data_IF_287383599683
#
_entry.id   IF_287383599683
#
_cell.length_a   1.000
_cell.length_b   1.000
_cell.length_c   1.000
_cell.angle_alpha   90.00
_cell.angle_beta   90.00
_cell.angle_gamma   90.00
#
_symmetry.space_group_name_H-M   'P 1'
#
loop_
_entity.id
_entity.type
_entity.pdbx_description
1 polymer ?
#
# COMPACT_ATOMS: atom_id res chain seq x y z
N UNK A 1 15.33 -5.98 -7.56
CA UNK A 1 14.69 -6.26 -6.26
C UNK A 1 13.24 -4.92 -6.38
N UNK A 2 11.89 -5.64 -5.62
CA UNK A 2 10.69 -4.82 -5.69
C UNK A 2 10.32 -5.23 -4.04
N UNK A 3 10.16 -4.55 -3.23
CA UNK A 3 9.63 -4.49 -1.95
C UNK A 3 7.77 -4.23 -2.18
N UNK A 4 7.02 -4.97 -1.61
CA UNK A 4 5.57 -4.56 -1.78
C UNK A 4 5.43 -4.34 0.02
N UNK A 5 4.25 -3.66 -0.09
CA UNK A 5 3.68 -2.32 1.28
C UNK A 5 2.01 -3.34 1.12
N UNK A 6 1.49 -3.75 1.91
CA UNK A 6 0.16 -3.81 2.29
C UNK A 6 -0.49 -2.02 2.87
N UNK A 7 -0.99 -1.20 2.41
CA UNK A 7 -1.54 -0.08 2.32
C UNK A 7 -2.58 0.19 3.33
N UNK A 8 -3.25 -1.34 3.89
CA UNK A 8 -4.57 -1.30 4.26
C UNK A 8 -4.85 -1.89 6.01
N UNK A 9 -3.59 -2.59 5.94
CA UNK A 9 -3.77 -3.06 7.38
C UNK A 9 -2.53 -2.25 8.34
N UNK A 10 -3.42 -2.06 9.38
CA UNK A 10 -2.85 -1.48 10.37
C UNK A 10 -3.24 -0.44 11.21
N UNK A 11 -3.23 -0.40 12.53
CA UNK A 11 -4.37 0.67 13.36
C UNK A 11 -4.06 2.28 13.03
N UNK A 12 -2.77 2.64 11.93
CA UNK A 12 -2.85 3.91 11.41
C UNK A 12 -2.44 3.66 9.88
N UNK A 13 -2.91 2.81 9.37
CA UNK A 13 -3.11 2.88 7.76
C UNK A 13 -4.43 3.71 7.62
N UNK A 14 -4.24 4.19 6.33
CA UNK A 14 -3.04 3.66 5.23
C UNK A 14 -1.77 5.27 5.18
N UNK A 15 -1.92 6.42 6.23
CA UNK A 15 -0.99 7.63 6.07
C UNK A 15 0.00 7.10 6.73
N UNK A 16 0.35 6.43 7.74
CA UNK A 16 1.80 5.91 8.28
C UNK A 16 2.38 4.92 7.50
N UNK A 17 2.33 4.13 6.57
CA UNK A 17 2.54 2.91 5.50
C UNK A 17 2.74 3.55 4.41
N UNK A 18 1.73 4.94 3.64
CA UNK A 18 2.17 5.19 2.59
C UNK A 18 3.15 6.31 2.95
N UNK A 19 3.79 6.77 3.97
CA UNK A 19 4.37 7.65 4.00
C UNK A 19 6.06 7.32 4.16
N UNK A 20 6.04 6.03 4.77
CA UNK A 20 6.76 4.99 5.80
C UNK A 20 7.74 4.48 3.95
N UNK A 21 6.60 4.21 2.94
CA UNK A 21 6.95 3.58 1.67
C UNK A 21 7.60 4.89 0.87
N UNK A 22 7.10 6.00 1.05
CA UNK A 22 7.66 7.07 0.22
C UNK A 22 9.12 7.21 0.52
N UNK A 23 9.42 7.22 2.44
CA UNK A 23 10.69 7.63 2.74
C UNK A 23 11.54 6.62 2.42
N UNK A 24 10.93 5.44 2.04
CA UNK A 24 12.14 4.50 2.27
C UNK A 24 12.24 3.90 0.00
N UNK A 25 11.42 5.15 -0.60
CA UNK A 25 11.83 4.80 -1.92
C UNK A 25 12.89 6.03 -2.40
N UNK A 26 12.43 7.29 -1.06
CA UNK A 26 13.56 8.61 -0.97
C UNK A 26 14.76 7.92 -0.84
N UNK A 27 15.28 7.13 0.43
CA UNK A 27 16.43 6.62 0.76
C UNK A 27 17.23 5.52 0.14
N UNK A 28 16.69 4.83 -0.15
CA UNK A 28 16.93 3.59 -1.00
C UNK A 28 16.86 3.50 -2.39
N UNK A 29 16.14 4.40 -3.13
CA UNK A 29 15.83 4.26 -4.12
C UNK A 29 15.01 3.06 -4.95
N UNK A 30 14.87 2.36 -4.60
CA UNK A 30 14.15 1.18 -5.12
C UNK A 30 12.94 1.17 -5.43
N UNK A 31 12.75 0.14 -5.96
CA UNK A 31 11.15 0.19 -6.63
C UNK A 31 10.19 -0.25 -5.54
N UNK A 32 8.49 0.11 -5.35
CA UNK A 32 8.04 0.19 -4.12
C UNK A 32 6.42 -0.50 -4.61
N UNK A 33 6.01 -1.47 -4.61
CA UNK A 33 4.50 -1.57 -4.30
C UNK A 33 3.32 -1.03 -3.53
N UNK A 34 2.76 -0.40 -3.38
CA UNK A 34 1.40 -0.54 -2.66
C UNK A 34 0.34 -0.97 -3.14
N UNK A 35 -0.02 -2.00 -1.88
CA UNK A 35 -1.17 -2.61 -2.42
C UNK A 35 -2.07 -2.82 -1.11
N UNK A 36 -3.42 -1.75 -1.70
CA UNK A 36 -4.78 -1.39 -1.22
C UNK A 36 -5.85 -0.94 -1.97
N UNK A 37 -6.67 -0.06 -1.15
CA UNK A 37 -8.09 0.56 -2.17
C UNK A 37 -7.72 1.30 -3.09
N UNK A 38 -7.19 1.68 -4.17
CA UNK A 38 -6.44 2.55 -5.62
C UNK A 38 -7.12 3.70 -4.63
N UNK A 39 -8.09 4.21 -4.81
CA UNK A 39 -8.69 5.28 -4.24
C UNK A 39 -8.11 6.23 -3.18
N UNK A 40 -8.26 5.37 -2.15
CA UNK A 40 -7.72 5.86 -0.43
C UNK A 40 -6.31 6.30 -0.27
N UNK A 41 -5.11 5.38 -1.43
CA UNK A 41 -4.33 5.00 -1.45
C UNK A 41 -3.78 6.46 -2.43
N UNK A 42 -4.35 6.70 -3.45
CA UNK A 42 -3.78 7.41 -4.33
C UNK A 42 -4.34 9.59 -3.70
N UNK A 43 -5.74 9.28 -2.29
CA UNK A 43 -5.94 10.32 -1.76
C UNK A 43 -4.90 11.22 -0.82
N UNK A 44 -4.07 9.96 -0.28
CA UNK A 44 -3.08 9.95 0.42
C UNK A 44 -2.15 10.61 -0.38
N UNK A 45 -1.53 9.33 -1.30
CA UNK A 45 -0.41 10.23 -1.85
C UNK A 45 -0.59 11.71 -2.46
N UNK A 46 -1.56 12.30 -2.44
CA UNK A 46 -1.81 13.15 -3.07
C UNK A 46 -1.89 14.42 -2.34
N UNK A 47 -1.45 14.15 -1.05
CA UNK A 47 -0.95 14.72 0.02
C UNK A 47 0.50 15.24 0.21
N UNK A 48 1.87 14.16 -0.22
CA UNK A 48 3.08 13.81 0.03
C UNK A 48 3.60 13.98 -1.30
N UNK A 49 4.62 15.00 -1.44
CA UNK A 49 5.45 14.85 -2.73
C UNK A 49 6.89 13.40 -3.24
N UNK A 50 5.87 12.80 -3.95
CA UNK A 50 6.25 11.73 -4.03
C UNK A 50 6.82 11.61 -5.89
N UNK A 51 6.91 12.31 -6.46
CA UNK A 51 7.28 13.07 -7.91
C UNK A 51 8.76 12.32 -7.89
N UNK A 52 8.49 11.51 -9.17
CA UNK A 52 10.51 10.84 -9.48
C UNK A 52 10.45 9.44 -8.70
N UNK A 53 9.52 9.33 -7.78
CA UNK A 53 9.96 7.76 -7.53
C UNK A 53 9.38 6.69 -7.84
N UNK A 54 10.01 6.11 -7.81
CA UNK A 54 9.58 4.67 -7.93
C UNK A 54 8.31 3.63 -7.50
N UNK A 55 7.67 4.19 -7.31
CA UNK A 55 6.33 3.88 -6.92
C UNK A 55 4.93 3.39 -8.08
N UNK A 56 4.51 2.14 -7.15
CA UNK A 56 3.68 1.65 -8.00
C UNK A 56 2.23 1.28 -7.63
N UNK A 57 0.79 1.53 -7.63
CA UNK A 57 -0.01 0.88 -6.87
C UNK A 57 -0.56 -0.17 -7.72
N UNK A 58 -1.21 -1.44 -7.14
CA UNK A 58 -1.59 -2.60 -6.91
C UNK A 58 -2.88 -2.39 -6.61
N UNK A 59 -4.47 -2.39 -7.43
CA UNK A 59 -5.44 -2.14 -6.45
C UNK A 59 -5.82 -3.13 -5.85
N UNK A 60 -5.96 -2.94 -4.79
CA UNK A 60 -6.78 -4.51 -4.23
C UNK A 60 -8.28 -3.89 -3.32
N UNK A 61 -9.31 -4.24 -4.29
CA UNK A 61 -10.45 -4.04 -3.83
C UNK A 61 -11.04 -5.07 -2.90
N UNK A 62 -10.88 -6.17 -2.95
CA UNK A 62 -11.07 -7.18 -1.85
C UNK A 62 -10.32 -6.82 -0.54
N UNK A 63 -10.92 -6.11 0.47
CA UNK A 63 -10.41 -6.33 2.14
C UNK A 63 -11.48 -7.67 2.59
N UNK A 64 -10.84 -8.41 3.03
CA UNK A 64 -10.86 -9.54 4.24
C UNK A 64 -11.34 -8.86 5.33
N UNK A 65 -12.79 -8.52 5.45
CA UNK A 65 -13.45 -8.48 6.41
C UNK A 65 -13.41 -9.25 7.69
N UNK A 66 -13.17 -8.68 8.96
CA UNK A 66 -12.94 -10.06 9.88
C UNK A 66 -13.95 -11.22 10.08
N UNK A 67 -14.80 -10.34 9.10
CA UNK A 67 -16.51 -11.76 9.39
C UNK A 67 -16.06 -12.72 8.51
N UNK A 68 -15.07 -13.11 7.53
CA UNK A 68 -14.62 -14.25 6.89
C UNK A 68 -13.94 -15.24 7.35
N UNK A 69 -14.10 -16.54 7.49
CA UNK A 69 -13.31 -18.29 7.89
C UNK A 69 -12.07 -17.35 7.81
N UNK A 70 -10.81 -17.53 8.14
CA UNK A 70 -9.36 -17.92 7.63
C UNK A 70 -9.18 -18.69 6.65
N UNK A 71 -10.13 -19.80 6.30
CA UNK A 71 -10.13 -21.13 5.24
C UNK A 71 -9.65 -20.89 4.33
N UNK A 72 -10.70 -19.53 3.34
CA UNK A 72 -11.46 -19.79 2.42
C UNK A 72 -10.66 -18.45 1.36
N UNK A 73 -9.73 -17.84 2.03
CA UNK A 73 -8.74 -16.66 1.57
C UNK A 73 -7.43 -17.28 -0.12
N UNK A 74 -7.31 -18.47 0.63
CA UNK A 74 -6.37 -18.97 -0.44
C UNK A 74 -6.26 -19.69 -1.68
N UNK A 75 -7.34 -19.69 -2.06
CA UNK A 75 -7.62 -19.91 -3.28
C UNK A 75 -8.48 -18.98 -4.38
N UNK A 76 -7.69 -18.36 -5.38
CA UNK A 76 -8.20 -17.69 -6.33
C UNK A 76 -7.09 -16.41 -6.93
#
# INVERSE_FOLDING_TARGET
>A
MKIVFDVMGGDHAPEVTVAGAIDAAKEFGIPIVLVGQEAIVRGELAKHDWAGLNLSIVDAPEVVDMHDKPAEVLRS
#
